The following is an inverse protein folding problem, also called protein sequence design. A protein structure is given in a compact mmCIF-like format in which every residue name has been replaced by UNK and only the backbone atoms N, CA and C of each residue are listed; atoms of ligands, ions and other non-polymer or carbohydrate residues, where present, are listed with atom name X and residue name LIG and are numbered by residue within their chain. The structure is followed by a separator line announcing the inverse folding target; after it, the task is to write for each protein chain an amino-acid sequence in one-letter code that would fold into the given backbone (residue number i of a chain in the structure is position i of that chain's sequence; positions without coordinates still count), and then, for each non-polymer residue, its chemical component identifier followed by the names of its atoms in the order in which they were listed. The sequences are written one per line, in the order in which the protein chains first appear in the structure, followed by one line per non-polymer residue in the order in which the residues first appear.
data_IF_717021031616
#
_entry.id   IF_717021031616
#
_cell.length_a   1.000
_cell.length_b   1.000
_cell.length_c   1.000
_cell.angle_alpha   90.00
_cell.angle_beta   90.00
_cell.angle_gamma   90.00
#
_symmetry.space_group_name_H-M   'P 1'
#
loop_
_entity.id
_entity.type
_entity.pdbx_description
1 polymer ?
#
# COMPACT_ATOMS: atom_id res chain seq x y z
N UNK A 1 28.34 -9.80 12.39
CA UNK A 1 28.73 -8.94 11.28
C UNK A 1 27.85 -8.11 11.09
N UNK A 2 27.94 -7.24 10.22
CA UNK A 2 26.79 -5.49 9.48
C UNK A 2 26.31 -6.58 8.36
N UNK A 3 25.10 -6.67 8.44
CA UNK A 3 24.68 -7.52 7.09
C UNK A 3 24.48 -6.77 6.36
N UNK A 4 24.65 -5.20 6.50
CA UNK A 4 24.31 -4.11 5.52
C UNK A 4 25.45 -3.84 4.27
N UNK A 5 25.46 -4.35 3.68
CA UNK A 5 27.01 -4.10 2.51
C UNK A 5 27.01 -2.87 1.44
N UNK A 6 27.59 -2.05 1.63
CA UNK A 6 27.35 -0.75 1.44
C UNK A 6 28.84 -0.74 0.32
N UNK A 7 28.80 -0.84 -1.03
CA UNK A 7 30.14 -0.55 -2.43
C UNK A 7 30.64 1.16 -1.50
N UNK A 8 29.63 2.37 -1.31
CA UNK A 8 29.58 3.17 -1.69
C UNK A 8 28.22 4.36 -1.35
N UNK A 9 28.74 5.32 -0.46
CA UNK A 9 27.64 5.82 0.40
C UNK A 9 26.94 7.03 -0.54
N UNK A 10 25.93 7.47 -0.79
CA UNK A 10 25.76 8.43 -2.19
C UNK A 10 25.46 9.71 -1.54
N UNK A 11 25.92 10.86 -1.84
CA UNK A 11 25.79 12.05 -1.49
C UNK A 11 24.05 12.19 -2.18
N UNK A 12 23.32 12.31 -1.28
CA UNK A 12 21.57 12.41 -2.00
C UNK A 12 20.73 13.86 -1.39
N UNK A 13 20.46 14.68 -1.91
CA UNK A 13 19.71 15.72 -1.65
C UNK A 13 18.02 15.38 -1.06
N UNK A 14 17.97 15.20 0.28
CA UNK A 14 16.27 14.91 0.67
C UNK A 14 16.53 14.02 0.54
N UNK A 15 16.41 12.60 0.20
CA UNK A 15 16.01 11.41 -0.05
C UNK A 15 14.87 10.88 0.18
N UNK A 16 14.05 10.11 -0.77
CA UNK A 16 13.01 9.29 -0.06
C UNK A 16 13.57 7.73 -0.63
N UNK A 17 12.86 6.83 -0.02
CA UNK A 17 13.17 5.49 -0.20
C UNK A 17 11.86 4.78 -0.19
N UNK A 18 12.12 4.23 -1.58
CA UNK A 18 10.83 3.73 -2.18
C UNK A 18 11.34 1.82 -2.04
N UNK A 19 10.63 0.99 -1.29
CA UNK A 19 10.93 -0.07 -0.81
C UNK A 19 9.60 -1.19 -1.25
N UNK A 20 10.35 -2.21 -2.00
CA UNK A 20 8.99 -3.40 -2.13
C UNK A 20 9.56 -4.38 -1.56
N UNK A 21 8.40 -5.45 -1.33
CA UNK A 21 9.12 -6.64 -0.69
C UNK A 21 8.46 -7.96 -1.64
N UNK A 22 9.07 -8.96 -2.80
CA UNK A 22 8.16 -9.85 -2.80
C UNK A 22 7.90 -11.04 -1.99
N UNK A 23 6.65 -11.62 -2.28
CA UNK A 23 6.40 -12.37 -1.44
C UNK A 23 4.91 -12.91 -0.28
N UNK A 24 4.54 -12.14 0.08
CA UNK A 24 3.30 -12.35 0.76
C UNK A 24 2.65 -10.85 0.70
N UNK A 25 3.09 -9.81 0.95
CA UNK A 25 3.34 -8.19 0.32
C UNK A 25 2.79 -8.10 -0.82
N UNK A 26 2.66 -8.49 -1.79
CA UNK A 26 2.76 -8.32 -3.16
C UNK A 26 1.87 -9.03 -4.26
N UNK A 27 0.68 -9.05 -3.90
CA UNK A 27 -0.40 -9.61 -4.94
C UNK A 27 -0.19 -9.22 -6.18
N UNK A 28 -0.53 -10.16 -7.02
CA UNK A 28 0.23 -10.08 -8.48
C UNK A 28 1.40 -9.05 -9.12
N UNK A 29 2.35 -9.79 -8.01
CA UNK A 29 3.67 -9.03 -8.30
C UNK A 29 3.33 -7.32 -8.27
N UNK A 30 2.93 -6.56 -7.86
CA UNK A 30 2.69 -5.58 -8.31
C UNK A 30 3.78 -4.46 -8.09
N UNK A 31 3.93 -4.48 -6.69
CA UNK A 31 4.73 -3.68 -6.08
C UNK A 31 6.17 -3.67 -6.33
N UNK A 32 6.72 -5.22 -6.74
CA UNK A 32 7.88 -5.71 -7.18
C UNK A 32 7.91 -5.57 -8.61
N UNK A 33 6.61 -5.32 -9.47
CA UNK A 33 6.88 -5.18 -10.74
C UNK A 33 7.42 -3.48 -10.66
N UNK A 34 6.86 -2.63 -10.11
CA UNK A 34 6.48 -1.34 -9.64
C UNK A 34 7.91 -0.50 -9.43
N UNK A 35 8.49 -0.75 -8.38
CA UNK A 35 10.06 -0.73 -8.20
C UNK A 35 10.82 -1.24 -9.49
N UNK A 36 11.06 -2.01 -9.79
CA UNK A 36 11.72 -2.54 -11.06
C UNK A 36 11.69 -1.72 -12.18
N UNK A 37 10.07 -1.62 -13.01
CA UNK A 37 10.09 -0.28 -13.73
C UNK A 37 10.54 0.80 -12.98
N UNK A 38 10.39 1.70 -12.03
CA UNK A 38 11.05 2.74 -11.78
C UNK A 38 12.96 2.74 -11.61
N UNK A 39 13.56 1.59 -11.57
CA UNK A 39 14.99 1.38 -11.40
C UNK A 39 15.25 1.54 -13.00
N UNK A 40 14.53 0.86 -13.62
CA UNK A 40 15.37 1.27 -15.12
C UNK A 40 14.61 2.00 -15.87
N UNK A 41 13.21 2.92 -15.60
CA UNK A 41 13.46 3.87 -16.21
C UNK A 41 13.82 5.26 -15.69
N UNK A 42 14.42 5.38 -14.25
CA UNK A 42 15.21 6.63 -13.72
C UNK A 42 17.09 5.89 -13.77
N UNK A 43 17.22 4.77 -14.45
CA UNK A 43 18.26 4.61 -14.54
C UNK A 43 19.43 4.29 -13.59
N UNK A 44 18.23 3.75 -12.94
CA UNK A 44 18.85 3.30 -11.11
C UNK A 44 20.70 2.83 -10.66
N UNK A 45 20.94 3.15 -9.65
CA UNK A 45 22.40 3.10 -9.96
C UNK A 45 22.38 1.69 -7.80
N UNK A 46 23.41 0.78 -8.72
CA UNK A 46 23.00 -0.08 -7.49
C UNK A 46 24.28 0.31 -5.96
N UNK A 47 23.96 0.20 -4.86
CA UNK A 47 25.12 0.86 -4.34
C UNK A 47 25.12 0.06 -2.82
N UNK A 48 23.69 -0.69 -2.61
CA UNK A 48 24.23 -1.36 -1.47
C UNK A 48 22.85 -2.43 -0.96
N UNK A 49 23.78 -3.51 -0.85
CA UNK A 49 22.69 -5.10 -0.51
C UNK A 49 22.59 -5.20 0.95
N UNK A 50 21.82 -5.95 1.24
CA UNK A 50 21.75 -6.70 2.59
C UNK A 50 22.23 -8.14 2.60
N UNK A 51 23.28 -8.65 3.08
CA UNK A 51 23.65 -10.64 3.19
C UNK A 51 22.89 -10.99 3.78
N UNK A 52 22.11 -12.14 2.84
CA UNK A 52 21.35 -13.19 2.98
C UNK A 52 21.02 -13.91 4.33
N UNK A 53 22.82 -14.19 4.46
CA UNK A 53 22.66 -15.27 5.00
C UNK A 53 21.97 -15.37 6.41
N UNK A 54 21.82 -14.55 7.46
CA UNK A 54 21.03 -14.59 8.32
C UNK A 54 19.64 -14.16 8.01
N UNK A 55 19.16 -13.48 7.51
CA UNK A 55 17.77 -13.38 6.94
C UNK A 55 16.85 -14.76 6.65
N UNK A 56 17.66 -15.38 5.38
CA UNK A 56 16.92 -16.56 4.78
C UNK A 56 17.10 -18.22 5.09
N UNK A 57 15.99 -18.75 4.82
CA UNK A 57 15.71 -20.17 4.68
C UNK A 57 16.67 -20.41 3.27
N UNK A 58 17.43 -20.90 3.20
CA UNK A 58 18.19 -21.19 1.78
C UNK A 58 17.43 -22.42 1.13
N UNK A 59 16.92 -23.29 1.84
CA UNK A 59 16.01 -24.62 1.52
C UNK A 59 14.87 -24.28 0.76
N UNK A 60 14.09 -22.79 1.32
CA UNK A 60 12.71 -22.09 0.76
C UNK A 60 13.20 -21.17 -0.42
N UNK A 61 14.30 -20.49 -0.19
CA UNK A 61 14.27 -19.91 -1.17
C UNK A 61 15.82 -19.79 -1.61
N UNK A 62 15.99 -20.97 -2.22
CA UNK A 62 16.54 -21.30 -3.54
C UNK A 62 17.74 -20.35 -3.97
N UNK A 63 19.31 -20.31 -3.78
CA UNK A 63 20.09 -19.71 -4.87
C UNK A 63 19.55 -20.07 -6.45
N UNK A 64 19.66 -19.53 -7.74
CA UNK A 64 19.54 -19.54 -9.42
C UNK A 64 20.96 -19.89 -9.47
N UNK A 65 20.95 -20.66 -10.39
CA UNK A 65 22.25 -20.71 -11.06
C UNK A 65 21.84 -19.54 -12.40
N UNK A 66 22.88 -18.74 -12.64
CA UNK A 66 23.24 -18.19 -14.12
C UNK A 66 24.23 -18.10 -14.78
N UNK A 67 23.87 -18.10 -16.37
CA UNK A 67 25.57 -17.75 -17.03
C UNK A 67 25.53 -15.97 -17.47
N UNK A 68 26.90 -15.53 -16.90
CA UNK A 68 26.81 -14.26 -17.37
C UNK A 68 27.01 -13.72 -18.82
N UNK A 69 26.88 -13.26 -19.45
CA UNK A 69 26.71 -12.32 -21.24
C UNK A 69 28.17 -13.23 -21.74
N UNK A 70 29.55 -13.73 -20.88
CA UNK A 70 30.51 -14.25 -21.30
C UNK A 70 30.57 -15.97 -21.35
N UNK A 71 28.93 -16.06 -20.77
CA UNK A 71 29.02 -17.96 -20.02
C UNK A 71 29.39 -18.51 -19.36
N UNK A 72 30.13 -17.80 -18.29
CA UNK A 72 30.41 -18.22 -16.91
C UNK A 72 29.29 -18.01 -16.02
N UNK A 73 29.54 -19.82 -15.17
CA UNK A 73 28.23 -19.63 -14.63
C UNK A 73 28.80 -19.16 -13.26
N UNK A 74 27.36 -18.73 -12.27
CA UNK A 74 27.55 -17.53 -11.21
C UNK A 74 26.36 -18.06 -10.54
N UNK A 75 26.35 -17.80 -9.18
CA UNK A 75 24.97 -18.19 -8.29
C UNK A 75 24.76 -17.03 -7.99
N UNK A 76 23.61 -16.70 -8.39
CA UNK A 76 22.59 -15.45 -7.61
C UNK A 76 21.93 -15.68 -6.13
N UNK A 77 22.20 -15.39 -5.56
CA UNK A 77 21.75 -15.72 -4.02
C UNK A 77 20.51 -14.71 -4.06
N UNK A 78 19.68 -14.52 -3.39
CA UNK A 78 18.36 -14.02 -2.92
C UNK A 78 19.22 -13.13 -2.09
N UNK A 79 18.59 -11.48 -2.54
CA UNK A 79 19.25 -10.22 -1.98
C UNK A 79 17.93 -9.51 -1.89
N UNK A 80 18.27 -8.44 -1.01
CA UNK A 80 17.67 -7.08 -0.60
C UNK A 80 18.52 -5.89 -1.06
N UNK A 81 18.75 -5.85 -2.55
CA UNK A 81 19.36 -4.76 -3.19
C UNK A 81 18.52 -3.42 -3.05
N UNK A 82 19.60 -2.44 -3.01
CA UNK A 82 19.44 -0.47 -3.22
C UNK A 82 20.12 0.05 -4.28
N UNK A 83 19.61 0.69 -5.11
CA UNK A 83 19.83 1.68 -5.91
C UNK A 83 19.43 2.97 -5.41
N UNK A 84 20.51 4.32 -6.02
CA UNK A 84 19.66 5.06 -5.94
C UNK A 84 19.45 6.14 -7.48
N UNK A 85 19.29 7.38 -7.35
CA UNK A 85 19.02 8.23 -8.31
C UNK A 85 18.85 9.50 -7.80
N UNK A 86 20.30 10.64 -8.61
CA UNK A 86 20.61 11.82 -8.23
C UNK A 86 19.95 12.20 -9.70
N UNK A 87 18.78 13.09 -8.95
CA UNK A 87 17.93 13.64 -10.68
C UNK A 87 18.23 15.69 -10.29
N UNK A 88 19.36 16.31 -10.78
CA UNK A 88 19.78 17.55 -10.48
C UNK A 88 18.32 18.70 -10.62
N UNK A 89 17.34 18.32 -11.75
CA UNK A 89 16.09 18.78 -11.78
C UNK A 89 14.99 18.78 -11.05
N UNK A 90 15.30 17.52 -9.81
CA UNK A 90 14.54 18.01 -8.80
C UNK A 90 14.45 18.56 -7.63
N UNK A 91 14.00 18.41 -6.58
CA UNK A 91 14.30 18.92 -5.14
C UNK A 91 14.63 17.82 -4.07
N UNK A 92 14.16 16.55 -5.01
CA UNK A 92 14.72 15.13 -4.19
C UNK A 92 15.20 14.17 -4.83
N UNK A 93 16.01 13.43 -4.37
CA UNK A 93 16.82 12.50 -4.57
C UNK A 93 15.89 10.94 -4.30
N UNK A 94 15.98 10.09 -5.28
CA UNK A 94 15.19 8.68 -4.77
C UNK A 94 16.53 7.85 -4.71
N UNK A 95 15.97 6.91 -3.27
CA UNK A 95 16.75 5.21 -3.26
C UNK A 95 15.57 4.64 -3.22
N UNK A 96 15.79 3.37 -3.82
CA UNK A 96 15.02 2.48 -4.72
C UNK A 96 15.12 1.29 -3.72
N UNK A 97 14.30 0.44 -3.31
CA UNK A 97 15.16 -0.86 -2.71
C UNK A 97 13.98 -1.71 -2.87
N UNK A 98 14.54 -3.33 -3.40
CA UNK A 98 13.55 -4.75 -3.86
C UNK A 98 14.22 -5.88 -3.28
N UNK A 99 13.46 -6.25 -2.55
CA UNK A 99 14.06 -7.69 -2.13
C UNK A 99 12.57 -8.68 -1.95
N UNK A 100 13.09 -9.80 -1.48
CA UNK A 100 12.37 -11.19 -1.15
C UNK A 100 11.92 -10.41 0.41
N UNK A 101 10.75 -10.40 0.94
CA UNK A 101 10.80 -10.92 2.58
C UNK A 101 11.42 -12.27 3.18
N UNK A 102 12.21 -11.40 4.27
CA UNK A 102 13.03 -11.99 5.02
C UNK A 102 12.53 -12.91 5.76
N UNK A 103 12.91 -14.46 5.81
CA UNK A 103 12.40 -15.43 6.52
C UNK A 103 13.00 -15.34 8.09
N UNK A 104 13.85 -14.55 8.82
CA UNK A 104 14.71 -14.80 9.98
C UNK A 104 14.46 -13.55 9.86
N UNK A 105 14.94 -13.36 11.58
CA UNK A 105 15.76 -12.11 12.35
C UNK A 105 14.81 -10.88 11.81
N UNK A 106 13.73 -10.77 11.68
CA UNK A 106 13.03 -9.39 11.26
C UNK A 106 13.64 -8.12 12.47
N UNK A 107 13.08 -8.14 13.07
CA UNK A 107 13.96 -6.97 14.05
C UNK A 107 15.12 -6.72 13.81
N UNK A 108 16.37 -7.44 13.06
CA UNK A 108 17.63 -7.29 13.08
C UNK A 108 17.97 -7.11 11.52
N UNK A 109 16.81 -7.46 10.73
CA UNK A 109 16.57 -6.99 8.88
C UNK A 109 16.42 -5.55 8.89
N UNK A 110 15.66 -5.15 9.94
CA UNK A 110 14.52 -3.79 10.29
C UNK A 110 15.88 -2.78 10.25
N UNK A 111 16.45 -3.04 11.69
CA UNK A 111 17.78 -2.26 12.16
C UNK A 111 18.36 -1.98 10.76
N UNK A 112 18.99 -2.99 10.01
CA UNK A 112 19.83 -2.76 8.69
C UNK A 112 19.67 -2.61 7.96
N UNK A 113 17.97 -2.25 7.55
CA UNK A 113 17.32 -1.38 6.84
C UNK A 113 17.04 0.09 7.29
N UNK A 114 16.83 0.55 8.64
CA UNK A 114 17.11 1.94 9.47
C UNK A 114 18.45 2.30 9.37
N UNK A 115 19.33 1.67 9.18
CA UNK A 115 20.96 1.64 9.62
C UNK A 115 21.04 2.70 7.76
N UNK A 116 20.88 2.10 6.71
CA UNK A 116 21.03 2.34 5.51
C UNK A 116 20.08 3.86 5.19
N UNK A 117 18.82 3.67 5.62
CA UNK A 117 17.72 5.16 5.88
C UNK A 117 18.50 5.96 6.67
N UNK A 118 19.33 6.06 7.53
CA UNK A 118 19.99 6.97 8.33
C UNK A 118 21.21 7.46 7.78
N UNK A 119 21.86 6.77 6.83
CA UNK A 119 23.36 7.11 6.33
C UNK A 119 23.10 7.33 5.26
N UNK A 120 22.11 7.27 4.64
CA UNK A 120 21.45 7.88 3.13
C UNK A 120 20.92 9.32 3.57
N UNK A 121 20.40 9.61 4.86
CA UNK A 121 19.80 10.84 5.47
C UNK A 121 18.29 10.72 4.71
N UNK A 122 17.23 9.28 4.08
CA UNK A 122 16.79 9.71 3.93
C UNK A 122 15.01 9.97 4.49
N UNK A 123 14.75 11.35 3.70
CA UNK A 123 13.72 11.94 4.68
C UNK A 123 12.39 11.58 4.78
N UNK A 124 11.98 10.40 3.87
CA UNK A 124 10.62 9.69 3.82
C UNK A 124 10.73 8.45 3.21
N UNK A 125 10.09 7.08 3.92
CA UNK A 125 10.02 5.61 3.78
C UNK A 125 8.63 5.62 2.81
N UNK A 126 8.69 4.96 2.33
CA UNK A 126 7.07 4.74 0.96
C UNK A 126 7.58 3.46 0.96
N UNK A 127 7.20 2.17 1.40
CA UNK A 127 6.59 0.81 1.00
C UNK A 127 5.31 0.49 0.67
N UNK A 128 6.16 -0.11 -0.34
CA UNK A 128 4.95 -0.53 -1.92
C UNK A 128 4.58 -1.92 -1.03
N UNK A 129 2.85 -2.23 -1.59
CA UNK A 129 2.84 -3.64 -1.22
C UNK A 129 1.22 -3.89 -2.25
N UNK A 130 0.75 -5.03 -2.12
CA UNK A 130 -0.25 -5.39 -2.80
C UNK A 130 -1.47 -6.75 -1.90
N UNK A 131 -2.39 -6.54 -2.34
CA UNK A 131 -3.38 -7.24 -1.53
C UNK A 131 -4.74 -7.44 -2.38
N UNK A 132 -5.07 -9.39 -1.99
CA UNK A 132 -6.12 -9.77 -2.56
C UNK A 132 -7.40 -8.74 -2.16
N UNK A 133 -8.32 -8.22 -3.06
CA UNK A 133 -9.24 -7.95 -2.20
C UNK A 133 -10.81 -8.38 -2.95
N UNK A 134 -11.76 -7.77 -2.28
CA UNK A 134 -13.10 -7.91 -3.40
C UNK A 134 -13.60 -6.57 -4.15
N UNK A 135 -12.81 -6.33 -5.17
CA UNK A 135 -12.75 -5.52 -6.19
C UNK A 135 -12.34 -6.42 -7.91
N UNK A 136 -13.23 -5.20 -8.77
CA UNK A 136 -13.14 -5.74 -9.61
C UNK A 136 -12.01 -5.22 -11.03
N UNK A 137 -11.59 -5.88 -11.50
CA UNK A 137 -10.79 -5.42 -12.66
C UNK A 137 -11.04 -4.39 -13.50
N UNK A 138 -12.33 -4.30 -14.05
CA UNK A 138 -12.61 -3.18 -15.07
C UNK A 138 -12.51 -2.20 -14.42
N UNK A 139 -12.21 -2.05 -12.63
CA UNK A 139 -12.77 -0.61 -12.32
C UNK A 139 -11.03 -0.01 -12.12
N UNK A 140 -10.87 1.36 -11.93
CA UNK A 140 -9.59 1.49 -11.61
C UNK A 140 -9.09 0.98 -9.84
N UNK A 141 -7.28 0.74 -9.86
CA UNK A 141 -7.16 0.42 -8.90
C UNK A 141 -7.23 0.61 -7.38
N UNK A 142 -7.75 0.54 -6.55
CA UNK A 142 -7.95 1.39 -5.91
C UNK A 142 -6.79 1.39 -5.02
N UNK A 143 -6.01 2.04 -4.05
CA UNK A 143 -4.81 2.40 -3.47
C UNK A 143 -5.11 2.59 -1.66
N UNK A 144 -4.59 1.75 -0.63
CA UNK A 144 -5.30 2.08 0.26
C UNK A 144 -3.61 2.52 1.34
N UNK A 145 -3.65 2.64 2.48
CA UNK A 145 -2.66 2.84 2.74
C UNK A 145 -2.04 3.40 4.24
N UNK A 146 -1.40 3.27 5.20
CA UNK A 146 -1.11 3.71 6.42
C UNK A 146 -0.03 4.68 6.19
N UNK A 147 0.19 6.00 7.16
CA UNK A 147 1.42 6.47 7.78
C UNK A 147 1.60 6.61 8.88
N UNK A 148 2.84 6.84 9.51
CA UNK A 148 3.58 7.02 10.63
C UNK A 148 2.98 8.07 11.23
N UNK A 149 2.24 8.94 10.20
CA UNK A 149 1.30 10.25 11.28
C UNK A 149 0.34 10.61 10.75
N UNK A 150 -0.73 11.25 11.50
CA UNK A 150 -2.18 11.68 10.59
C UNK A 150 -1.86 12.97 9.76
N UNK A 151 -0.87 13.67 9.46
CA UNK A 151 -0.67 15.14 8.76
C UNK A 151 -0.49 14.34 7.06
N UNK A 152 1.05 13.21 7.36
CA UNK A 152 1.32 12.91 6.08
C UNK A 152 0.38 12.05 5.84
N UNK A 153 -0.74 11.52 6.65
CA UNK A 153 -1.78 10.22 5.99
C UNK A 153 -2.70 11.01 5.14
N UNK A 154 -3.40 12.63 5.33
CA UNK A 154 -3.85 13.84 5.17
C UNK A 154 -3.37 14.04 4.15
N UNK A 155 -2.16 14.51 4.22
CA UNK A 155 -1.35 15.45 2.71
C UNK A 155 -1.63 14.17 1.19
N UNK A 156 -1.44 12.93 1.79
CA UNK A 156 -1.44 11.99 0.89
C UNK A 156 -2.71 10.87 0.62
N UNK A 157 -4.08 11.36 1.02
CA UNK A 157 -5.19 11.19 0.86
C UNK A 157 -5.67 9.38 1.56
N UNK A 158 -4.63 9.27 2.57
CA UNK A 158 -4.75 7.86 3.01
C UNK A 158 -5.79 7.82 3.97
N UNK A 159 -7.03 6.79 3.67
CA UNK A 159 -7.78 6.40 4.31
C UNK A 159 -7.33 5.69 5.74
N UNK A 160 -7.14 5.93 6.93
CA UNK A 160 -6.44 5.19 8.02
C UNK A 160 -6.93 4.09 8.21
N UNK A 161 -6.45 2.82 8.64
CA UNK A 161 -6.84 1.32 8.73
C UNK A 161 -6.85 1.23 10.04
N UNK A 162 -8.00 0.53 10.35
CA UNK A 162 -8.39 0.46 11.95
C UNK A 162 -7.87 -1.27 12.00
N UNK A 163 -6.86 -2.11 10.83
CA UNK A 163 -7.00 -3.05 11.20
C UNK A 163 -6.22 -4.41 12.20
N UNK A 164 -6.59 -5.47 12.67
CA UNK A 164 -5.90 -5.88 13.94
C UNK A 164 -5.58 -7.34 12.99
N UNK A 165 -4.47 -7.68 12.99
CA UNK A 165 -4.21 -9.10 12.66
C UNK A 165 -2.46 -9.36 12.19
N UNK A 166 -2.70 -10.19 11.67
CA UNK A 166 -1.14 -10.22 11.04
C UNK A 166 -0.24 -9.83 10.02
N UNK A 167 0.80 -9.59 10.36
CA UNK A 167 1.18 -8.79 9.40
C UNK A 167 2.85 -9.12 8.54
N UNK A 168 3.40 -8.24 7.41
CA UNK A 168 4.59 -8.72 6.75
C UNK A 168 5.45 -7.78 7.54
N UNK A 169 6.75 -7.98 6.56
CA UNK A 169 7.64 -6.87 6.75
C UNK A 169 7.71 -5.83 6.72
N UNK A 170 6.50 -4.82 5.99
CA UNK A 170 5.97 -4.06 5.56
C UNK A 170 5.59 -3.49 6.92
N UNK A 171 4.55 -3.72 7.31
CA UNK A 171 4.07 -3.51 8.57
C UNK A 171 5.31 -3.08 9.71
N UNK A 172 6.36 -3.94 9.84
CA UNK A 172 7.25 -4.10 11.00
C UNK A 172 8.14 -2.86 11.12
N UNK A 173 8.56 -2.64 9.15
CA UNK A 173 9.34 -1.78 9.11
C UNK A 173 8.32 -0.27 9.18
N UNK A 174 7.40 -0.40 9.11
CA UNK A 174 6.69 1.25 9.26
C UNK A 174 6.87 1.30 10.97
N UNK A 175 6.63 0.32 11.80
CA UNK A 175 6.45 0.52 13.05
C UNK A 175 7.47 0.90 13.23
N UNK A 176 9.21 0.29 12.79
CA UNK A 176 9.95 0.86 13.19
C UNK A 176 10.03 2.16 13.34
N UNK A 177 9.81 2.78 11.87
CA UNK A 177 10.47 3.84 11.15
C UNK A 177 9.57 4.82 12.53
N UNK A 178 7.92 4.51 12.75
CA UNK A 178 7.56 5.66 13.54
C UNK A 178 8.15 5.23 15.17
N UNK A 179 8.16 4.37 15.56
CA UNK A 179 8.57 4.43 16.93
C UNK A 179 10.48 5.68 16.62
N UNK A 180 11.16 5.45 15.97
CA UNK A 180 12.42 6.64 16.04
C UNK A 180 11.62 7.63 15.25
N UNK A 181 10.57 7.94 15.15
CA UNK A 181 9.75 9.29 14.43
C UNK A 181 10.33 9.58 13.12
N UNK A 182 10.93 8.82 11.92
CA UNK A 182 11.21 8.77 11.13
C UNK A 182 9.67 8.86 10.41
N UNK A 183 9.52 9.90 8.87
CA UNK A 183 8.29 9.68 8.47
C UNK A 183 8.62 8.27 7.47
N UNK A 184 7.50 7.53 7.74
CA UNK A 184 7.33 6.27 6.83
C UNK A 184 5.72 6.21 6.50
N UNK A 185 5.40 6.06 5.47
CA UNK A 185 3.80 5.47 4.44
C UNK A 185 4.45 3.99 4.39
N UNK A 186 3.01 3.23 4.04
CA UNK A 186 2.97 1.75 2.92
C UNK A 186 1.72 2.64 2.12
N UNK A 187 1.66 2.32 0.83
CA UNK A 187 0.59 1.93 0.01
C UNK A 187 0.59 0.17 -0.78
N UNK A 188 -0.79 0.25 -0.67
CA UNK A 188 -1.56 -1.42 -0.83
C UNK A 188 -2.45 -1.39 -2.08
N UNK A 189 -2.06 -1.56 -3.11
CA UNK A 189 -2.93 -2.19 -4.44
C UNK A 189 -3.95 -3.24 -4.13
N UNK A 190 -5.09 -2.91 -4.03
CA UNK A 190 -6.24 -3.75 -3.95
C UNK A 190 -6.21 -4.37 -5.64
N UNK A 191 -5.90 -5.46 -5.59
CA UNK A 191 -5.99 -6.80 -6.31
C UNK A 191 -7.09 -7.66 -6.69
N UNK A 192 -8.03 -7.98 -7.27
CA UNK A 192 -8.96 -9.05 -7.45
C UNK A 192 -8.32 -10.23 -7.10
N UNK A 193 -9.18 -10.57 -5.92
CA UNK A 193 -8.80 -12.22 -5.51
C UNK A 193 -8.77 -13.38 -6.47
N UNK A 194 -9.81 -12.85 -7.55
CA UNK A 194 -9.90 -13.95 -8.62
C UNK A 194 -8.34 -13.95 -9.68
N UNK A 195 -7.74 -13.42 -9.45
CA UNK A 195 -6.47 -12.87 -10.33
C UNK A 195 -5.06 -13.06 -9.18
N UNK A 196 -5.49 -13.75 -8.17
CA UNK A 196 -4.60 -14.67 -7.70
C UNK A 196 -3.08 -15.45 -8.40
N UNK A 197 -2.15 -15.17 -8.57
CA UNK A 197 -0.85 -15.61 -9.19
C UNK A 197 -0.96 -15.29 -10.12
N UNK A 198 -1.36 -14.58 -10.44
CA UNK A 198 -1.52 -13.91 -12.08
C UNK A 198 -0.51 -12.05 -12.04
N UNK A 199 0.75 -12.14 -12.60
CA UNK A 199 1.37 -10.36 -12.61
C UNK A 199 0.65 -9.69 -13.06
N UNK A 200 0.49 -8.55 -12.24
CA UNK A 200 -0.51 -7.75 -12.31
C UNK A 200 -0.17 -6.04 -12.63
N UNK A 201 0.49 -6.00 -14.16
CA UNK A 201 0.78 -4.82 -14.87
C UNK A 201 0.24 -3.23 -14.16
N UNK A 202 -1.40 -3.52 -14.52
CA UNK A 202 -2.23 -2.40 -13.49
C UNK A 202 -2.68 -1.70 -12.52
N UNK A 203 -2.06 -2.82 -11.28
CA UNK A 203 -2.05 -2.54 -10.14
C UNK A 203 -0.35 -1.72 -9.90
N UNK A 204 0.46 -2.27 -10.52
CA UNK A 204 1.87 -1.69 -10.83
C UNK A 204 2.07 -0.09 -11.08
N UNK A 205 1.04 -0.16 -12.63
CA UNK A 205 0.93 1.24 -13.48
C UNK A 205 0.32 2.54 -11.73
N UNK A 206 -0.93 1.85 -11.32
CA UNK A 206 -1.22 2.74 -9.98
C UNK A 206 -0.53 3.28 -9.08
N UNK A 207 0.67 2.29 -8.16
CA UNK A 207 1.34 2.46 -7.40
C UNK A 207 2.70 3.31 -8.33
N UNK A 208 3.36 3.48 -9.17
CA UNK A 208 3.90 3.76 -9.89
C UNK A 208 3.30 5.41 -10.14
N UNK A 209 2.19 5.59 -10.35
CA UNK A 209 1.43 6.74 -10.86
C UNK A 209 1.70 7.74 -8.89
N UNK A 210 1.26 7.33 -8.35
CA UNK A 210 1.36 7.31 -6.97
C UNK A 210 2.48 7.56 -6.25
N UNK A 211 3.13 7.01 -6.53
CA UNK A 211 4.62 7.30 -5.89
C UNK A 211 5.48 8.83 -6.76
N UNK A 212 5.05 8.99 -7.81
CA UNK A 212 5.31 9.59 -9.23
C UNK A 212 4.47 11.34 -8.39
N UNK A 213 3.54 11.10 -7.87
CA UNK A 213 3.00 12.14 -7.54
C UNK A 213 2.75 12.52 -6.12
N UNK A 214 3.59 11.68 -5.28
CA UNK A 214 4.33 11.89 -3.75
C UNK A 214 5.91 12.71 -3.90
N UNK A 215 6.84 12.26 -5.18
CA UNK A 215 8.11 12.73 -5.50
C UNK A 215 7.79 13.82 -6.08
N UNK A 216 6.55 14.58 -6.26
CA UNK A 216 6.46 15.48 -7.35
C UNK A 216 6.98 15.46 -8.78
N UNK A 217 7.64 14.12 -9.44
CA UNK A 217 8.43 14.15 -10.25
C UNK A 217 7.65 13.60 -11.29
N UNK A 218 7.78 13.73 -12.49
CA UNK A 218 7.43 13.74 -14.27
C UNK A 218 8.33 12.53 -14.86
N UNK A 219 8.16 11.46 -14.66
CA UNK A 219 8.91 10.88 -15.68
C UNK A 219 8.20 10.61 -17.25
N UNK A 220 9.31 10.60 -18.24
CA UNK A 220 9.01 11.43 -19.43
C UNK A 220 8.41 9.89 -20.49
N UNK A 221 8.07 8.44 -19.33
CA UNK A 221 7.62 7.51 -20.86
C UNK A 221 6.90 6.89 -19.63
N UNK A 222 5.78 6.14 -19.61
CA UNK A 222 5.51 5.08 -18.69
C UNK A 222 4.49 4.09 -20.09
N UNK A 223 5.16 4.64 -21.33
CA UNK A 223 4.11 3.72 -22.26
C UNK A 223 4.56 1.87 -21.96
N UNK A 224 5.38 1.69 -21.74
CA UNK A 224 5.78 0.05 -21.60
C UNK A 224 4.65 -0.59 -20.20
N UNK A 225 4.48 0.20 -19.39
CA UNK A 225 3.58 -0.17 -18.21
C UNK A 225 2.08 0.19 -18.38
N UNK A 226 1.79 1.78 -19.36
CA UNK A 226 0.56 1.05 -19.65
C UNK A 226 0.18 0.34 -20.90
N UNK A 227 0.86 0.32 -21.73
CA UNK A 227 0.45 -0.83 -22.79
C UNK A 227 0.46 -2.47 -22.04
N UNK A 228 1.22 -2.65 -21.01
CA UNK A 228 1.34 -3.69 -20.72
C UNK A 228 -0.18 -3.80 -19.87
N UNK A 229 -0.48 -3.16 -19.05
CA UNK A 229 -1.92 -2.59 -18.23
C UNK A 229 -2.78 -3.19 -19.47
N UNK A 230 -2.78 -2.10 -20.46
CA UNK A 230 -4.31 -2.78 -21.34
C UNK A 230 -4.15 -3.74 -21.67
N UNK A 231 -3.36 -4.18 -21.98
CA UNK A 231 -2.88 -5.75 -22.52
C UNK A 231 -3.46 -6.65 -21.73
N UNK A 232 -2.84 -6.44 -20.21
CA UNK A 232 -3.55 -7.06 -19.43
C UNK A 232 -4.56 -7.53 -18.98
N UNK A 233 -5.63 -6.34 -18.76
CA UNK A 233 -6.72 -5.85 -19.31
C UNK A 233 -7.76 -6.72 -19.92
N UNK A 234 -7.28 -6.25 -21.10
CA UNK A 234 -7.87 -7.31 -22.60
C UNK A 234 -7.83 -8.84 -22.15
N UNK A 235 -6.69 -9.30 -21.31
CA UNK A 235 -6.75 -10.54 -21.29
C UNK A 235 -7.24 -11.52 -20.17
N UNK A 236 -7.74 -10.79 -18.97
CA UNK A 236 -8.55 -11.06 -18.05
C UNK A 236 -10.19 -10.80 -18.68
N UNK A 237 -10.29 -9.86 -19.14
CA UNK A 237 -11.76 -9.68 -19.84
C UNK A 237 -12.06 -10.81 -20.38
N UNK A 238 -11.33 -11.50 -21.84
CA UNK A 238 -11.61 -12.43 -22.63
C UNK A 238 -11.99 -13.65 -21.53
N UNK A 239 -10.69 -13.91 -20.40
CA UNK A 239 -10.76 -15.02 -19.46
C UNK A 239 -12.28 -15.11 -18.52
N UNK A 240 -12.74 -14.17 -18.01
CA UNK A 240 -13.88 -13.50 -17.48
C UNK A 240 -14.88 -14.17 -18.18
N UNK A 241 -14.96 -13.41 -19.82
CA UNK A 241 -16.24 -14.08 -20.62
C UNK A 241 -16.19 -15.12 -21.06
N UNK A 242 -15.27 -15.71 -20.89
CA UNK A 242 -15.38 -17.36 -21.02
C UNK A 242 -15.24 -18.09 -20.36
N UNK A 243 -15.79 -17.98 -19.11
CA UNK A 243 -16.03 -18.53 -17.77
C UNK A 243 -17.58 -18.31 -17.21
N UNK A 244 -18.66 -18.66 -17.77
CA UNK A 244 -20.13 -17.92 -17.23
C UNK A 244 -20.34 -17.74 -15.57
N UNK A 245 -19.31 -18.74 -14.79
CA UNK A 245 -19.57 -18.22 -13.49
C UNK A 245 -18.67 -17.61 -12.71
N UNK A 246 -17.55 -16.86 -13.39
CA UNK A 246 -16.38 -15.90 -13.62
C UNK A 246 -17.26 -14.74 -13.70
N UNK A 247 -18.02 -14.71 -14.83
CA UNK A 247 -18.56 -13.66 -15.16
C UNK A 247 -19.78 -12.84 -14.38
N UNK A 248 -21.07 -14.57 -13.65
CA UNK A 248 -21.81 -13.74 -13.12
C UNK A 248 -20.84 -12.88 -11.46
N UNK A 249 -20.48 -13.57 -11.31
CA UNK A 249 -19.84 -13.49 -10.02
C UNK A 249 -18.55 -12.00 -10.30
N UNK A 250 -18.41 -11.70 -11.29
CA UNK A 250 -17.42 -10.56 -11.48
C UNK A 250 -18.77 -9.39 -11.47
N UNK A 251 -20.00 -9.80 -12.06
CA UNK A 251 -21.13 -8.59 -12.17
C UNK A 251 -21.31 -8.34 -10.77
N UNK A 252 -21.55 -9.50 -10.15
CA UNK A 252 -22.02 -9.17 -8.41
C UNK A 252 -21.37 -8.30 -7.74
N UNK A 253 -20.02 -8.37 -8.42
CA UNK A 253 -18.93 -7.63 -7.43
C UNK A 253 -19.22 -6.29 -7.97
N UNK A 254 -19.22 -6.11 -9.09
CA UNK A 254 -19.91 -4.53 -9.88
C UNK A 254 -20.86 -3.89 -9.35
N UNK A 255 -22.23 -4.72 -9.10
CA UNK A 255 -22.85 -3.68 -8.54
C UNK A 255 -22.97 -3.66 -7.12
N UNK A 256 -22.24 -4.57 -6.10
CA UNK A 256 -22.00 -4.26 -5.00
C UNK A 256 -20.81 -2.84 -4.60
N UNK A 257 -20.48 -2.89 -5.58
CA UNK A 257 -19.41 -1.68 -5.36
C UNK A 257 -20.07 -0.63 -5.93
N UNK A 258 -20.91 -0.39 -7.36
CA UNK A 258 -21.72 0.65 -7.38
C UNK A 258 -22.77 0.80 -5.91
N UNK A 259 -23.09 -0.03 -5.60
CA UNK A 259 -23.87 0.71 -4.51
C UNK A 259 -22.91 0.90 -3.73
N UNK A 260 -22.11 0.58 -3.07
CA UNK A 260 -21.15 1.46 -2.17
C UNK A 260 -20.48 2.66 -2.43
N UNK A 261 -20.42 3.05 -3.70
CA UNK A 261 -20.25 4.12 -4.87
C UNK A 261 -20.73 5.43 -4.82
N UNK A 262 -22.84 4.72 -4.86
CA UNK A 262 -23.21 6.00 -4.72
C UNK A 262 -23.41 6.57 -3.31
N UNK A 263 -23.63 7.60 -2.97
CA UNK A 263 -23.20 8.70 -1.76
C UNK A 263 -25.10 8.06 -1.51
N UNK A 264 -24.92 7.62 -0.24
CA UNK A 264 -26.10 7.29 0.50
C UNK A 264 -26.58 8.67 0.80
N UNK A 265 -28.02 8.63 -0.06
CA UNK A 265 -28.49 10.17 -0.29
C UNK A 265 -29.27 10.63 1.27
N UNK A 266 -28.40 10.31 2.21
CA UNK A 266 -29.17 9.97 3.70
C UNK A 266 -28.00 10.59 4.69
N UNK A 267 -27.34 11.35 3.98
CA UNK A 267 -26.73 12.12 4.98
C UNK A 267 -26.92 13.68 5.10
N UNK A 268 -27.74 14.11 4.00
CA UNK A 268 -28.17 15.61 4.02
C UNK A 268 -29.82 15.46 4.74
N UNK A 269 -29.83 14.63 5.02
CA UNK A 269 -31.57 14.55 5.29
C UNK A 269 -31.29 13.76 6.79
N UNK A 270 -30.37 13.86 7.42
CA UNK A 270 -30.88 13.23 8.64
C UNK A 270 -31.32 14.52 9.37
N UNK A 271 -32.38 14.65 10.31
CA UNK A 271 -33.01 15.75 11.10
C UNK A 271 -31.39 15.96 11.53
N UNK A 272 -31.22 17.05 12.15
CA UNK A 272 -30.04 17.86 12.85
C UNK A 272 -30.57 17.26 14.37
N UNK A 273 -29.55 16.92 15.03
CA UNK A 273 -29.94 16.54 16.69
C UNK A 273 -30.61 17.67 17.45
N UNK A 274 -30.46 18.87 16.94
CA UNK A 274 -31.61 20.07 17.64
C UNK A 274 -32.99 19.57 16.78
N UNK A 275 -33.13 19.68 16.02
CA UNK A 275 -34.58 19.05 14.95
C UNK A 275 -34.95 17.96 15.90
N UNK A 276 -34.35 16.33 16.16
CA UNK A 276 -34.55 15.91 17.09
C UNK A 276 -34.74 16.03 18.71
N UNK A 277 -33.90 16.79 18.85
CA UNK A 277 -34.06 17.34 20.59
C UNK A 277 -35.59 18.06 20.67
N UNK A 278 -36.07 18.70 19.64
CA UNK A 278 -36.74 19.64 19.80
C UNK A 278 -38.34 18.84 19.03
N UNK A 279 -38.55 17.70 18.68
CA UNK A 279 -39.26 16.82 18.21
C UNK A 279 -39.44 16.12 19.42
N UNK A 280 -38.51 15.56 20.09
CA UNK A 280 -38.92 14.82 21.53
C UNK A 280 -39.42 16.05 22.56
N UNK A 281 -38.91 17.12 22.62
CA UNK A 281 -39.11 18.12 23.83
C UNK A 281 -41.12 17.97 23.23
N UNK A 282 -41.51 18.48 22.43
CA UNK A 282 -42.71 18.11 21.81
C UNK A 282 -43.73 16.97 22.18
N UNK A 283 -43.23 16.06 22.17
CA UNK A 283 -43.63 14.44 22.12
C UNK A 283 -43.81 14.44 23.85
N UNK A 284 -42.60 14.87 24.75
CA UNK A 284 -42.77 15.28 26.26
C UNK A 284 -43.92 15.95 27.01
N UNK A 285 -44.14 17.03 25.98
CA UNK A 285 -45.06 18.20 26.21
C UNK A 285 -46.54 17.60 26.57
N UNK A 286 -46.95 17.23 25.18
CA UNK A 286 -48.05 16.01 24.87
C UNK A 286 -48.29 15.56 25.90
N UNK A 287 -47.42 14.63 26.01
CA UNK A 287 -47.41 13.48 27.67
C UNK A 287 -48.02 14.21 28.64
N UNK A 288 -47.12 14.88 28.97
CA UNK A 288 -47.55 15.92 30.45
C UNK A 288 -48.72 16.45 30.31
N UNK A 289 -49.52 16.84 29.35
CA UNK A 289 -50.57 17.63 29.00
C UNK A 289 -51.83 16.23 29.22
N UNK A 290 -51.66 14.69 29.18
CA UNK A 290 -52.54 13.96 29.26
C UNK A 290 -51.77 12.84 30.37
N UNK A 291 -51.14 13.14 31.30
CA UNK A 291 -51.66 13.11 32.95
C UNK A 291 -52.53 13.74 33.51
N UNK A 292 -53.52 13.41 34.12
CA UNK A 292 -54.32 13.35 35.07
C UNK A 292 -53.60 14.19 36.56
N UNK A 293 -54.03 14.87 36.86
CA UNK A 293 -53.34 15.83 38.11
C UNK A 293 -53.83 14.66 38.94
N UNK A 294 -53.00 14.47 40.17
CA UNK A 294 -53.63 14.07 41.47
C UNK A 294 -54.55 14.63 41.84
N UNK A 295 -56.05 13.73 42.92
CA UNK A 295 -57.05 14.61 42.94
C UNK A 295 -56.10 15.16 44.54
N UNK A 296 -56.94 16.37 44.79
CA UNK A 296 -56.55 17.12 46.15
C UNK A 296 -57.43 15.94 47.46
N UNK A 297 -56.49 15.84 48.41
CA UNK A 297 -56.75 15.39 49.45
C UNK A 297 -57.99 16.38 50.43
N UNK A 298 -59.51 16.03 50.32
CA UNK A 298 -60.51 16.55 50.86
C UNK A 298 -60.09 15.63 53.10
N UNK A 299 -59.95 16.68 53.04
CA UNK A 299 -60.16 16.71 54.75
C UNK A 299 -61.82 16.58 55.11
N UNK A 300 -62.35 15.50 56.13
CA UNK A 300 -62.78 15.75 57.09
C UNK A 300 -62.89 14.32 57.93
N UNK A 301 -63.00 14.18 58.95
CA UNK A 301 -63.31 12.84 59.62
C UNK A 301 -62.92 12.11 60.96
#
# INVERSE_FOLDING_TARGET
MNPLIMRTVPSLRRPVLIVAFLGWNDAGEAATTAVQFLCRQMKAQKFASLDPEEFYVFANQRPQVRFTTGGERELLWPANDFWYVQEPAQLRDVVLGLGIEPHLKWRAYVQAVLDLVHQCQVSLVISLGALLAEVVHSQPVRLTGVATDPDLAARLGLTGSRYEGPTGIVGVLNDACRKEGLPAMSLWANVPHYLQGVTNPKAALALVRRVLKVLEWSLPDLSELRSAATAFESRVEQAVASDSQLATYVRQLEEQQQAQAEPSLREEELPSGEDLAEELERFLRQQRRQSPEPPEEEEEG
#
